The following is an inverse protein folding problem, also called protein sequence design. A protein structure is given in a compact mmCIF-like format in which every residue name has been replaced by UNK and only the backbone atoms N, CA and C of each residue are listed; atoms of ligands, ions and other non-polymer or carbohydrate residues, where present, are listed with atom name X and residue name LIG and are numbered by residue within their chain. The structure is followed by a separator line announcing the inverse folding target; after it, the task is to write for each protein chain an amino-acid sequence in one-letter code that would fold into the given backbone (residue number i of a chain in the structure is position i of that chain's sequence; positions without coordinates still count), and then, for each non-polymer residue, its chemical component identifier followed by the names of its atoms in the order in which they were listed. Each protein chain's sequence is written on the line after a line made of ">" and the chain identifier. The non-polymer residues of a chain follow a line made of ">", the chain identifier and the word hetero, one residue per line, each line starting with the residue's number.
data_IF_202421154512
#
_entry.id   IF_202421154512
#
_cell.length_a   1.000
_cell.length_b   1.000
_cell.length_c   1.000
_cell.angle_alpha   90.00
_cell.angle_beta   90.00
_cell.angle_gamma   90.00
#
_symmetry.space_group_name_H-M   'P 1'
#
loop_
_entity.id
_entity.type
_entity.pdbx_description
1 polymer ?
#
# COMPACT_ATOMS: atom_id res chain seq x y z
N UNK A 1 1.53 -2.96 15.06
CA UNK A 1 2.65 -3.23 13.87
C UNK A 1 2.11 -2.25 12.74
N UNK A 2 2.45 -1.14 11.79
CA UNK A 2 2.01 -0.67 10.36
C UNK A 2 3.21 -1.21 9.43
N UNK A 3 2.44 -1.40 8.57
CA UNK A 3 2.56 -2.16 7.52
C UNK A 3 2.52 -1.73 5.96
N UNK A 4 3.96 -1.35 5.53
CA UNK A 4 3.50 -0.27 3.99
C UNK A 4 3.22 -1.73 3.11
N UNK A 5 2.40 -1.63 1.71
CA UNK A 5 2.70 -2.58 1.28
C UNK A 5 2.22 -1.88 -0.08
N UNK A 6 3.56 -1.65 -0.84
CA UNK A 6 3.86 -1.14 -3.07
C UNK A 6 3.13 -2.38 -3.41
N UNK A 7 2.71 -1.48 -4.55
CA UNK A 7 2.29 -2.43 -5.49
C UNK A 7 0.92 -2.85 -5.27
N UNK A 8 -0.07 -2.55 -4.33
CA UNK A 8 -1.05 -3.24 -3.79
C UNK A 8 -2.08 -3.54 -4.47
N UNK A 9 -2.36 -2.24 -5.77
CA UNK A 9 -3.25 -2.54 -6.60
C UNK A 9 -2.94 -3.76 -8.13
N UNK A 10 -1.48 -4.14 -8.15
CA UNK A 10 -0.86 -5.02 -8.50
C UNK A 10 -1.54 -6.26 -8.05
N UNK A 11 -1.34 -7.55 -9.24
CA UNK A 11 -2.03 -8.87 -9.41
C UNK A 11 -1.68 -9.63 -7.89
N UNK A 12 -0.31 -9.70 -7.37
CA UNK A 12 0.51 -10.35 -6.04
C UNK A 12 -0.07 -9.31 -4.85
N UNK A 13 -0.21 -7.63 -4.81
CA UNK A 13 -0.26 -6.64 -4.15
C UNK A 13 -1.80 -7.16 -3.45
N UNK A 14 -3.15 -6.97 -4.30
CA UNK A 14 -4.42 -7.23 -3.72
C UNK A 14 -4.14 -8.70 -3.40
N UNK A 15 -3.79 -9.68 -3.32
CA UNK A 15 -4.04 -11.21 -2.54
C UNK A 15 -3.19 -10.56 -1.38
N UNK A 16 -2.09 -10.28 -1.65
CA UNK A 16 -1.27 -9.96 0.31
C UNK A 16 -2.12 -9.03 0.71
N UNK A 17 -3.15 -7.69 0.25
CA UNK A 17 -3.73 -7.04 0.90
C UNK A 17 -5.21 -8.05 1.61
N UNK A 18 -5.56 -8.51 1.03
CA UNK A 18 -6.64 -9.25 1.26
C UNK A 18 -6.37 -10.66 2.49
N UNK A 19 -4.59 -11.22 2.27
CA UNK A 19 -4.45 -11.94 3.68
C UNK A 19 -4.08 -10.93 4.50
N UNK A 20 -3.58 -9.59 4.84
CA UNK A 20 -2.91 -9.18 5.71
C UNK A 20 -4.50 -8.40 6.55
N UNK A 21 -5.52 -8.15 5.85
CA UNK A 21 -6.61 -7.52 6.32
C UNK A 21 -7.45 -8.92 7.02
N UNK A 22 -7.05 -9.96 6.10
CA UNK A 22 -8.10 -11.10 6.83
C UNK A 22 -7.12 -11.13 8.48
N UNK A 23 -6.01 -11.52 8.79
CA UNK A 23 -5.41 -11.59 10.00
C UNK A 23 -5.46 -10.45 11.09
N UNK A 24 -6.18 -9.17 10.38
CA UNK A 24 -7.24 -8.16 11.56
C UNK A 24 -6.32 -7.93 12.69
N UNK A 25 -4.91 -8.03 12.58
CA UNK A 25 -3.76 -7.23 13.41
C UNK A 25 -2.43 -6.41 13.12
N UNK A 26 -3.19 -5.86 11.93
CA UNK A 26 -1.84 -4.47 11.52
C UNK A 26 -2.64 -3.62 10.97
N UNK A 27 -1.40 -2.30 10.94
CA UNK A 27 -1.87 -1.14 10.22
C UNK A 27 -1.37 -1.30 9.66
N UNK A 28 -2.44 -0.92 8.05
CA UNK A 28 -1.70 -1.28 7.07
C UNK A 28 -1.92 -0.17 5.89
N UNK A 29 -0.47 0.34 5.01
CA UNK A 29 -0.31 1.73 4.26
C UNK A 29 -0.37 0.75 2.78
N UNK A 30 -1.26 0.90 2.03
CA UNK A 30 -1.15 0.66 0.62
C UNK A 30 -0.87 1.73 0.04
N UNK A 31 0.00 1.35 -1.32
CA UNK A 31 0.49 2.26 -1.77
C UNK A 31 0.71 1.52 -3.49
N UNK A 32 0.03 2.54 -4.20
CA UNK A 32 0.29 1.83 -6.09
C UNK A 32 0.49 3.36 -6.85
N UNK A 33 0.83 3.64 -8.34
CA UNK A 33 0.81 4.49 -8.88
C UNK A 33 -0.74 4.86 -9.18
N UNK A 34 -1.75 4.12 -9.38
CA UNK A 34 -2.92 4.12 -9.67
C UNK A 34 -3.74 5.21 -9.17
N UNK A 35 -4.39 6.16 -9.71
CA UNK A 35 -4.93 6.88 -9.05
C UNK A 35 -6.71 6.08 -7.59
N UNK A 36 -7.03 6.97 -6.82
CA UNK A 36 -7.52 6.79 -5.83
C UNK A 36 -8.92 6.36 -6.33
N UNK A 37 -9.64 7.05 -7.47
CA UNK A 37 -10.87 6.39 -8.33
C UNK A 37 -10.44 5.06 -8.92
N UNK A 38 -9.21 4.55 -9.26
CA UNK A 38 -9.10 2.96 -9.30
C UNK A 38 -8.73 2.01 -8.40
N UNK A 39 -8.16 2.86 -7.60
CA UNK A 39 -8.18 2.28 -5.91
C UNK A 39 -9.07 1.72 -5.50
N UNK A 40 -10.32 3.02 -5.37
CA UNK A 40 -11.65 2.59 -5.05
C UNK A 40 -12.32 1.45 -5.16
N UNK A 41 -11.89 0.70 -6.77
CA UNK A 41 -12.66 -0.69 -6.80
C UNK A 41 -12.53 -1.76 -5.82
N UNK A 42 -11.34 -2.04 -5.40
CA UNK A 42 -10.77 -3.02 -4.65
C UNK A 42 -11.36 -2.91 -3.46
N UNK A 43 -11.49 -4.55 -3.18
CA UNK A 43 -12.20 -4.51 -1.50
C UNK A 43 -11.55 -4.38 -0.61
N UNK A 44 -10.27 -4.40 -0.30
CA UNK A 44 -9.82 -3.87 0.54
C UNK A 44 -9.49 -2.07 0.90
N UNK A 45 -9.57 -1.23 0.23
CA UNK A 45 -9.73 0.23 0.05
C UNK A 45 -10.27 0.42 0.79
N UNK A 46 -11.52 0.36 1.27
CA UNK A 46 -11.93 1.32 2.83
C UNK A 46 -11.74 0.81 3.98
N UNK A 47 -10.55 -0.47 4.04
CA UNK A 47 -10.05 -1.10 5.64
C UNK A 47 -8.82 -0.47 5.88
N UNK A 48 -8.52 -0.19 4.86
CA UNK A 48 -6.15 0.64 4.88
C UNK A 48 -6.58 1.91 4.52
N UNK A 49 -5.55 2.70 4.77
CA UNK A 49 -4.76 4.07 4.78
C UNK A 49 -4.53 3.93 2.73
N UNK A 50 -4.57 4.35 2.16
CA UNK A 50 -4.62 4.26 0.97
C UNK A 50 -3.82 5.49 0.50
N UNK A 51 -2.49 5.73 -0.15
CA UNK A 51 -1.60 6.90 -0.08
C UNK A 51 -0.81 6.72 -1.47
N UNK A 52 -1.27 7.03 -2.62
CA UNK A 52 -0.89 7.30 -3.84
C UNK A 52 0.14 7.48 -3.88
N UNK A 53 1.60 6.80 -4.85
CA UNK A 53 2.40 7.34 -4.95
C UNK A 53 3.29 6.73 -6.02
N UNK A 54 3.93 7.90 -7.14
CA UNK A 54 4.74 7.18 -7.88
C UNK A 54 6.43 6.96 -7.33
N UNK A 55 6.54 5.61 -7.46
CA UNK A 55 8.02 5.84 -6.24
C UNK A 55 9.43 6.08 -7.32
N UNK A 56 8.98 6.48 -8.54
CA UNK A 56 9.91 7.12 -9.29
C UNK A 56 9.97 8.57 -8.86
N UNK A 57 9.04 9.28 -8.45
CA UNK A 57 9.24 10.46 -7.97
C UNK A 57 9.94 10.79 -7.02
N UNK A 58 10.99 12.34 -6.95
CA UNK A 58 11.58 12.56 -6.19
C UNK A 58 11.11 13.15 -4.83
N UNK A 59 11.38 12.00 -4.13
CA UNK A 59 10.20 12.29 -2.71
C UNK A 59 11.38 12.17 -1.85
N UNK A 60 12.00 13.43 -1.00
CA UNK A 60 12.82 13.45 -0.14
C UNK A 60 13.24 12.08 0.87
N UNK A 61 12.28 11.87 1.42
CA UNK A 61 12.15 10.79 2.44
C UNK A 61 11.07 10.00 2.34
N UNK A 62 10.94 8.97 1.61
CA UNK A 62 9.73 7.93 1.08
C UNK A 62 9.66 7.58 3.08
N UNK A 63 10.27 7.02 3.93
CA UNK A 63 9.65 6.91 5.31
C UNK A 63 8.53 7.40 6.12
N UNK A 64 8.98 8.89 5.93
CA UNK A 64 8.29 9.83 7.04
C UNK A 64 6.87 9.71 5.77
N UNK A 65 7.36 9.88 4.24
CA UNK A 65 5.95 10.03 3.84
C UNK A 65 4.48 8.87 3.95
N UNK A 66 5.11 7.52 4.02
CA UNK A 66 4.16 6.50 4.63
C UNK A 66 4.18 6.69 5.77
N UNK A 67 4.36 7.63 7.23
CA UNK A 67 3.97 7.98 8.15
C UNK A 67 4.90 6.40 9.19
N UNK A 68 6.51 6.77 8.24
CA UNK A 68 7.45 5.94 9.66
C UNK A 68 6.73 4.46 9.78
N UNK A 69 6.47 3.30 8.50
CA UNK A 69 6.41 2.15 8.69
C UNK A 69 7.16 1.41 9.58
N UNK A 70 6.81 -0.10 10.19
CA UNK A 70 6.91 -0.68 11.21
C UNK A 70 8.00 -1.86 10.16
N UNK A 71 7.59 -2.23 9.32
CA UNK A 71 7.65 -3.38 7.91
C UNK A 71 7.04 -2.96 6.93
N UNK A 72 7.94 -3.46 5.52
CA UNK A 72 7.69 -2.69 4.06
C UNK A 72 7.18 -4.51 3.29
N UNK A 73 6.67 -4.40 2.87
CA UNK A 73 6.18 -5.42 1.72
C UNK A 73 6.30 -4.80 0.22
N UNK A 74 7.54 -4.91 -0.63
CA UNK A 74 7.60 -4.31 -1.68
C UNK A 74 7.17 -5.27 -2.86
N UNK A 75 6.17 -5.33 -3.59
CA UNK A 75 5.50 -5.25 -4.54
C UNK A 75 5.48 -5.06 -5.86
N UNK A 76 6.08 -3.34 -5.95
CA UNK A 76 5.87 -2.44 -6.80
C UNK A 76 6.97 -3.20 -8.17
N UNK A 77 6.66 -2.58 -9.03
CA UNK A 77 7.26 -3.60 -10.12
C UNK A 77 7.23 -2.57 -11.41
N UNK A 78 8.40 -2.36 -12.18
CA UNK A 78 7.88 -1.04 -13.62
C UNK A 78 8.09 0.13 -12.97
#
# INVERSE_FOLDING_TARGET
>A
MKVLVTGSTGFIGNYVMNELIRLNNYDIIATSIDSTEVALNFEWFNKVKYIQSNLDDKIKNFYTFFEEPDSLIHLAWE
#
